data_IF_976191026122
#
_entry.id   IF_976191026122
#
_cell.length_a   1.000
_cell.length_b   1.000
_cell.length_c   1.000
_cell.angle_alpha   90.00
_cell.angle_beta   90.00
_cell.angle_gamma   90.00
#
_symmetry.space_group_name_H-M   'P 1'
#
loop_
_entity.id
_entity.type
_entity.pdbx_description
1 polymer ?
#
# COMPACT_ATOMS: atom_id res chain seq x y z
N UNK A 1 -12.65 45.65 35.53
CA UNK A 1 -12.58 47.39 35.53
C UNK A 1 -12.19 47.01 34.46
N UNK A 2 -12.80 47.69 33.16
CA UNK A 2 -12.87 48.91 32.36
C UNK A 2 -11.49 49.68 32.22
N UNK A 3 -11.41 50.62 30.70
CA UNK A 3 -12.89 50.58 30.27
C UNK A 3 -12.61 50.24 28.57
N UNK A 4 -13.74 49.75 28.03
CA UNK A 4 -14.33 50.45 26.44
C UNK A 4 -15.31 51.99 26.47
N UNK A 5 -14.94 52.74 25.33
CA UNK A 5 -16.25 53.29 24.49
C UNK A 5 -16.11 52.64 22.88
N UNK A 6 -16.93 52.49 22.09
CA UNK A 6 -18.29 53.33 21.94
C UNK A 6 -18.11 54.60 20.40
N UNK A 7 -18.75 54.59 19.63
CA UNK A 7 -19.44 53.99 19.07
C UNK A 7 -20.08 54.46 17.64
N UNK A 8 -20.93 53.50 17.02
CA UNK A 8 -22.20 53.79 15.84
C UNK A 8 -21.34 54.51 14.45
N UNK A 9 -21.79 53.98 12.83
CA UNK A 9 -22.83 53.62 12.61
C UNK A 9 -23.07 53.41 10.80
N UNK A 10 -23.77 52.97 10.72
CA UNK A 10 -24.02 52.79 9.05
C UNK A 10 -24.60 53.93 8.57
N UNK A 11 -24.92 54.12 7.33
CA UNK A 11 -25.62 52.87 6.59
C UNK A 11 -25.52 52.78 5.23
N UNK A 12 -25.96 51.67 4.23
CA UNK A 12 -26.74 51.26 3.08
C UNK A 12 -26.37 51.78 1.58
N UNK A 13 -25.66 50.91 0.98
CA UNK A 13 -25.79 50.99 -0.56
C UNK A 13 -26.78 51.88 -1.46
N UNK A 14 -26.79 51.73 -2.69
CA UNK A 14 -25.64 51.56 -3.79
C UNK A 14 -26.17 52.64 -5.16
N UNK A 15 -25.08 52.98 -6.05
CA UNK A 15 -25.78 52.06 -7.54
C UNK A 15 -24.61 51.30 -8.52
N UNK A 16 -25.59 50.96 -9.66
CA UNK A 16 -25.06 50.14 -10.34
C UNK A 16 -25.04 50.53 -11.71
N UNK A 17 -23.37 50.30 -12.27
CA UNK A 17 -23.42 50.30 -13.84
C UNK A 17 -22.14 49.35 -14.36
N UNK A 18 -21.93 48.49 -14.78
CA UNK A 18 -21.97 48.35 -16.65
C UNK A 18 -20.60 48.88 -17.00
N UNK A 19 -20.33 47.44 -18.10
CA UNK A 19 -18.86 47.96 -19.16
C UNK A 19 -17.91 47.22 -18.60
N UNK A 20 -17.00 46.26 -19.14
CA UNK A 20 -16.83 45.81 -20.70
C UNK A 20 -15.87 45.42 -21.16
N UNK A 21 -15.49 44.63 -21.05
CA UNK A 21 -14.21 43.95 -21.99
C UNK A 21 -14.76 42.61 -22.50
N UNK A 22 -14.94 42.51 -23.72
CA UNK A 22 -13.76 42.61 -25.11
C UNK A 22 -12.93 41.13 -24.91
N UNK A 23 -13.95 40.52 -26.00
CA UNK A 23 -12.64 39.12 -26.48
C UNK A 23 -12.25 39.63 -27.52
N UNK A 24 -10.72 39.26 -28.19
CA UNK A 24 -10.83 39.32 -29.65
C UNK A 24 -11.16 37.96 -30.21
N UNK A 25 -11.07 37.95 -31.61
CA UNK A 25 -11.17 36.67 -32.33
C UNK A 25 -10.48 36.65 -33.05
N UNK A 26 -9.71 35.21 -33.72
CA UNK A 26 -8.88 35.07 -35.05
C UNK A 26 -7.94 35.97 -35.55
N UNK A 27 -7.23 35.77 -36.05
CA UNK A 27 -6.57 35.73 -37.27
C UNK A 27 -6.21 34.25 -38.48
N UNK A 28 -6.62 34.29 -39.31
CA UNK A 28 -6.33 33.29 -40.48
C UNK A 28 -5.36 33.79 -41.39
N UNK A 29 -5.18 32.95 -42.27
CA UNK A 29 -4.41 32.84 -43.55
C UNK A 29 -2.64 32.80 -43.27
N UNK A 30 -2.21 32.75 -44.93
CA UNK A 30 -2.22 31.99 -45.96
C UNK A 30 -0.27 31.07 -46.01
N UNK A 31 0.01 30.25 -46.90
CA UNK A 31 -1.07 29.14 -47.77
C UNK A 31 0.36 28.40 -48.42
N UNK A 32 -0.68 27.62 -49.61
CA UNK A 32 0.14 26.91 -50.83
C UNK A 32 0.84 25.20 -49.94
N UNK A 33 0.59 24.60 -50.71
CA UNK A 33 0.13 24.01 -51.80
C UNK A 33 0.65 23.12 -53.21
N UNK A 34 0.03 21.71 -53.09
CA UNK A 34 0.74 21.45 -54.78
C UNK A 34 -0.35 19.76 -54.82
N UNK A 35 -0.67 20.10 -55.69
CA UNK A 35 -1.36 19.42 -56.30
C UNK A 35 -0.70 18.31 -57.38
N UNK A 36 -0.83 16.81 -57.54
CA UNK A 36 -0.90 16.20 -58.89
C UNK A 36 -2.01 15.16 -58.40
N UNK A 37 -2.84 14.76 -59.38
CA UNK A 37 -3.16 13.17 -59.80
C UNK A 37 -2.83 13.02 -61.24
N UNK A 38 -2.47 11.50 -61.74
CA UNK A 38 -3.64 11.54 -62.81
C UNK A 38 -3.97 9.92 -62.32
N UNK A 39 -4.47 9.47 -63.10
CA UNK A 39 -5.88 8.42 -63.43
C UNK A 39 -5.33 7.26 -63.07
N UNK A 40 -6.57 5.88 -63.64
CA UNK A 40 -6.87 4.46 -63.27
C UNK A 40 -6.24 3.51 -64.08
N UNK A 41 -6.52 2.45 -63.75
CA UNK A 41 -7.03 1.26 -63.84
C UNK A 41 -8.35 0.37 -63.56
N UNK A 42 -8.89 -0.08 -64.80
CA UNK A 42 -10.18 -0.87 -64.46
C UNK A 42 -9.86 -2.49 -64.20
N UNK A 43 -10.40 -3.42 -63.14
CA UNK A 43 -11.29 -4.76 -63.71
C UNK A 43 -12.55 -5.27 -63.22
N UNK A 44 -13.24 -5.43 -63.85
CA UNK A 44 -14.34 -6.07 -63.31
C UNK A 44 -14.32 -7.53 -63.11
N UNK A 45 -15.09 -8.62 -62.51
CA UNK A 45 -15.56 -9.51 -63.21
C UNK A 45 -16.64 -9.57 -61.94
N UNK A 46 -17.62 -10.51 -62.39
CA UNK A 46 -19.19 -11.64 -62.19
C UNK A 46 -19.24 -11.60 -60.29
N UNK A 47 -20.84 -11.17 -60.35
CA UNK A 47 -21.75 -11.41 -59.86
C UNK A 47 -22.35 -13.08 -59.35
N UNK A 48 -22.07 -13.81 -58.24
CA UNK A 48 -22.09 -15.06 -57.94
C UNK A 48 -23.73 -15.27 -57.05
N UNK A 49 -24.51 -15.43 -57.77
CA UNK A 49 -25.46 -16.72 -56.88
C UNK A 49 -25.97 -16.50 -55.63
N UNK A 50 -27.24 -16.26 -55.35
CA UNK A 50 -28.16 -16.27 -53.66
C UNK A 50 -28.54 -17.97 -53.82
N UNK A 51 -28.37 -18.92 -52.78
CA UNK A 51 -29.06 -19.73 -52.94
C UNK A 51 -29.65 -19.83 -51.16
N UNK A 52 -31.00 -19.78 -51.68
CA UNK A 52 -31.28 -20.16 -49.93
C UNK A 52 -31.02 -22.17 -49.80
N UNK A 53 -31.29 -22.41 -48.72
CA UNK A 53 -30.95 -24.12 -48.83
C UNK A 53 -32.12 -23.78 -47.06
N UNK A 54 -32.88 -25.03 -46.73
CA UNK A 54 -33.93 -24.85 -46.12
C UNK A 54 -33.42 -25.52 -44.53
N UNK A 55 -35.13 -25.46 -43.79
CA UNK A 55 -33.77 -25.65 -42.11
C UNK A 55 -33.75 -26.93 -41.53
N UNK A 56 -33.25 -27.20 -40.71
CA UNK A 56 -32.58 -28.31 -40.17
C UNK A 56 -32.55 -28.18 -38.40
N UNK A 57 -33.55 -28.50 -37.61
CA UNK A 57 -34.09 -28.60 -36.08
C UNK A 57 -32.66 -29.22 -36.02
N UNK A 58 -31.49 -28.78 -35.69
CA UNK A 58 -30.40 -29.64 -35.25
C UNK A 58 -30.27 -28.43 -33.59
N UNK A 59 -30.94 -29.50 -32.51
CA UNK A 59 -30.98 -29.55 -30.82
C UNK A 59 -29.38 -29.32 -30.90
N UNK A 60 -28.53 -28.69 -30.40
CA UNK A 60 -27.64 -28.41 -30.30
C UNK A 60 -27.65 -28.96 -28.54
N UNK A 61 -27.26 -30.31 -27.96
CA UNK A 61 -27.03 -30.35 -26.71
C UNK A 61 -25.99 -29.52 -26.64
N UNK A 62 -26.16 -28.50 -25.31
CA UNK A 62 -24.73 -27.91 -25.01
C UNK A 62 -24.35 -29.04 -23.97
N UNK A 63 -22.99 -29.16 -24.31
CA UNK A 63 -22.24 -29.45 -23.54
C UNK A 63 -22.22 -29.28 -22.35
N UNK A 64 -21.66 -29.87 -21.20
CA UNK A 64 -21.96 -28.91 -19.31
C UNK A 64 -20.54 -28.38 -19.37
N UNK A 65 -19.48 -28.19 -20.26
CA UNK A 65 -17.85 -28.42 -19.72
C UNK A 65 -17.31 -27.29 -20.34
N UNK A 66 -17.49 -26.58 -20.51
CA UNK A 66 -17.16 -25.04 -21.13
C UNK A 66 -17.03 -23.59 -20.84
N UNK A 67 -17.61 -23.74 -19.50
CA UNK A 67 -17.41 -22.46 -19.04
C UNK A 67 -16.26 -21.87 -18.25
N UNK A 68 -15.41 -20.41 -19.06
CA UNK A 68 -14.65 -20.03 -19.08
C UNK A 68 -13.97 -20.10 -17.44
N UNK A 69 -12.63 -20.57 -16.85
CA UNK A 69 -12.08 -20.57 -15.86
C UNK A 69 -12.47 -18.62 -15.01
N UNK A 70 -12.53 -18.58 -14.28
CA UNK A 70 -12.35 -17.65 -13.63
C UNK A 70 -11.79 -17.91 -12.10
N UNK A 71 -11.29 -17.14 -11.67
CA UNK A 71 -11.28 -17.24 -9.94
C UNK A 71 -10.91 -15.93 -9.37
N UNK A 72 -11.76 -15.54 -8.22
CA UNK A 72 -12.01 -14.11 -7.37
C UNK A 72 -11.20 -14.16 -6.48
N UNK A 73 -10.29 -13.95 -5.72
CA UNK A 73 -9.55 -13.71 -4.60
C UNK A 73 -10.45 -13.02 -3.79
N UNK A 74 -10.57 -13.02 -2.36
CA UNK A 74 -11.26 -12.84 -1.18
C UNK A 74 -10.28 -12.55 -0.27
N UNK A 75 -10.61 -11.31 0.84
CA UNK A 75 -10.41 -11.30 1.90
C UNK A 75 -8.17 -10.90 1.87
N UNK A 76 -8.22 -12.07 2.99
CA UNK A 76 -6.37 -11.92 2.98
C UNK A 76 -5.94 -12.48 2.17
N UNK A 77 -6.22 -13.32 1.27
CA UNK A 77 -5.52 -13.46 -0.34
C UNK A 77 -5.60 -12.48 -1.56
N UNK A 78 -6.93 -11.91 -1.71
CA UNK A 78 -6.76 -10.71 -1.79
C UNK A 78 -5.64 -9.62 -1.58
N UNK A 79 -6.17 -9.57 -0.47
CA UNK A 79 -5.00 -8.65 0.33
C UNK A 79 -3.20 -8.93 0.00
N UNK A 80 -3.54 -10.20 0.06
CA UNK A 80 -1.60 -10.59 -0.47
C UNK A 80 -1.11 -10.14 -1.53
N UNK A 81 -1.86 -10.17 -2.21
CA UNK A 81 -1.54 -9.77 -3.86
C UNK A 81 -1.74 -8.39 -3.66
N UNK A 82 -2.58 -7.94 -3.44
CA UNK A 82 -2.29 -6.29 -3.13
C UNK A 82 -1.29 -5.92 -2.43
N UNK A 83 -0.62 -6.47 -1.58
CA UNK A 83 0.47 -5.77 -0.99
C UNK A 83 1.53 -6.16 -2.03
N UNK A 84 1.70 -7.09 -2.46
CA UNK A 84 2.66 -7.30 -3.89
C UNK A 84 2.63 -6.14 -5.21
N UNK A 85 1.40 -6.11 -5.40
CA UNK A 85 0.80 -5.35 -6.81
C UNK A 85 1.94 -4.27 -6.90
N UNK A 86 2.74 -3.83 -7.92
CA UNK A 86 3.15 -2.73 -8.46
C UNK A 86 2.68 -1.52 -8.59
N UNK A 87 1.54 -1.84 -9.55
CA UNK A 87 0.59 -0.57 -9.90
C UNK A 87 -0.98 -1.29 -9.83
N UNK A 88 -1.82 -0.04 -9.79
CA UNK A 88 -3.47 -0.53 -9.40
C UNK A 88 -3.70 -0.67 -11.35
N UNK A 89 -4.52 -1.95 -11.45
CA UNK A 89 -4.94 -2.34 -12.81
C UNK A 89 -5.86 -1.45 -13.56
N UNK A 90 -5.54 -1.17 -14.57
CA UNK A 90 -6.16 0.23 -15.52
C UNK A 90 -7.28 -0.17 -15.23
N UNK A 91 -8.38 0.76 -15.58
CA UNK A 91 -10.16 1.15 -15.25
C UNK A 91 -11.06 0.17 -16.47
N UNK A 92 -10.52 -0.05 -17.32
CA UNK A 92 -10.68 -1.20 -18.32
C UNK A 92 -10.86 -2.89 -17.96
N UNK A 93 -10.13 -3.24 -16.58
CA UNK A 93 -9.92 -4.15 -16.27
C UNK A 93 -11.39 -4.17 -14.82
N UNK A 94 -11.58 -3.10 -14.64
CA UNK A 94 -12.93 -3.24 -13.55
C UNK A 94 -13.64 -3.64 -14.32
N UNK A 95 -14.45 -4.90 -13.41
CA UNK A 95 -15.61 -5.82 -13.55
C UNK A 95 -16.61 -6.09 -12.35
N UNK A 96 -18.02 -5.60 -12.97
CA UNK A 96 -19.43 -5.67 -12.20
C UNK A 96 -19.39 -7.21 -11.94
N UNK A 97 -20.05 -7.15 -10.55
CA UNK A 97 -20.34 -8.54 -9.70
C UNK A 97 -20.91 -9.35 -10.47
N UNK A 98 -22.11 -9.01 -11.80
CA UNK A 98 -21.83 -10.37 -12.62
C UNK A 98 -21.26 -11.20 -13.25
N UNK A 99 -19.60 -10.80 -12.94
CA UNK A 99 -18.55 -11.50 -13.61
C UNK A 99 -18.28 -12.46 -12.49
N UNK A 100 -19.13 -12.85 -11.56
CA UNK A 100 -18.71 -13.87 -10.55
C UNK A 100 -20.08 -15.04 -10.71
N UNK A 101 -20.86 -14.40 -11.68
CA UNK A 101 -22.44 -15.56 -12.32
C UNK A 101 -21.73 -16.83 -12.42
N UNK A 102 -21.97 -18.07 -11.80
CA UNK A 102 -21.29 -19.78 -12.10
C UNK A 102 -19.81 -19.50 -11.92
N UNK A 103 -19.19 -18.56 -11.40
CA UNK A 103 -17.61 -19.12 -11.09
C UNK A 103 -17.33 -20.04 -9.64
N UNK A 104 -16.83 -21.25 -9.74
CA UNK A 104 -16.63 -21.90 -9.18
C UNK A 104 -15.43 -22.59 -9.03
N UNK A 105 -13.82 -22.65 -8.59
CA UNK A 105 -12.94 -22.94 -9.03
C UNK A 105 -12.95 -24.45 -8.92
N UNK A 106 -12.30 -25.35 -9.39
CA UNK A 106 -11.93 -26.56 -9.29
C UNK A 106 -10.27 -26.72 -8.85
N UNK A 107 -9.75 -27.95 -8.90
CA UNK A 107 -8.58 -28.37 -8.63
C UNK A 107 -7.31 -27.58 -9.46
N UNK A 108 -7.52 -27.57 -10.58
CA UNK A 108 -7.13 -26.84 -12.23
C UNK A 108 -6.86 -25.64 -11.71
N UNK A 109 -7.78 -24.69 -11.22
CA UNK A 109 -7.95 -23.58 -11.45
C UNK A 109 -7.20 -23.12 -9.78
N UNK A 110 -7.55 -23.72 -8.89
CA UNK A 110 -6.48 -23.75 -8.02
C UNK A 110 -4.97 -23.92 -7.76
N UNK A 111 -4.38 -24.89 -8.79
CA UNK A 111 -3.25 -25.30 -9.39
C UNK A 111 -2.41 -23.80 -10.09
N UNK A 112 -3.06 -23.41 -11.16
CA UNK A 112 -2.89 -22.20 -12.10
C UNK A 112 -3.05 -21.11 -10.99
N UNK A 113 -3.94 -20.79 -10.09
CA UNK A 113 -3.56 -19.74 -9.25
C UNK A 113 -2.30 -19.98 -8.31
N UNK A 114 -2.38 -21.10 -7.80
CA UNK A 114 -0.66 -21.05 -7.32
C UNK A 114 0.72 -20.69 -7.73
N UNK A 115 0.41 -21.48 -8.96
CA UNK A 115 1.80 -20.71 -10.02
C UNK A 115 1.40 -19.61 -10.61
N UNK A 116 0.56 -18.89 -11.34
CA UNK A 116 0.31 -17.23 -11.12
C UNK A 116 0.47 -16.67 -9.78
N UNK A 117 0.24 -16.52 -8.66
CA UNK A 117 0.17 -15.81 -7.49
C UNK A 117 0.74 -16.83 -6.43
N UNK A 118 2.76 -17.38 -6.74
CA UNK A 118 3.53 -17.83 -6.13
C UNK A 118 3.30 -17.24 -4.13
N UNK A 119 3.37 -16.15 -4.31
CA UNK A 119 3.26 -15.30 -2.87
C UNK A 119 2.22 -15.29 -1.92
N UNK A 120 0.88 -15.93 -2.63
CA UNK A 120 -0.42 -16.03 -1.98
C UNK A 120 -0.07 -17.45 -0.79
N UNK A 121 -0.57 -17.41 0.36
CA UNK A 121 -0.30 -17.69 1.53
C UNK A 121 -1.95 -18.97 1.27
N UNK A 122 -1.41 -20.23 1.66
CA UNK A 122 -2.77 -21.22 1.39
C UNK A 122 -3.37 -20.94 2.75
N UNK A 123 -4.56 -21.52 3.25
CA UNK A 123 -5.85 -21.60 2.09
C UNK A 123 -5.82 -20.29 0.99
N UNK A 124 -6.21 -21.09 -0.13
CA UNK A 124 -6.81 -19.65 -1.10
C UNK A 124 -7.96 -19.03 -0.60
N UNK A 125 -8.19 -17.88 -0.36
CA UNK A 125 -9.44 -17.62 -0.13
C UNK A 125 -10.06 -16.62 -1.10
N UNK A 126 -11.22 -17.24 -1.77
CA UNK A 126 -12.40 -17.05 -3.11
C UNK A 126 -13.36 -16.85 -2.53
N UNK A 127 -13.78 -15.77 -3.37
CA UNK A 127 -14.94 -15.16 -3.37
C UNK A 127 -16.04 -16.38 -4.81
N UNK A 128 -17.33 -16.79 -3.88
CA UNK A 128 -18.22 -17.97 -5.35
C UNK A 128 -19.47 -17.25 -4.76
N UNK A 129 -20.19 -17.38 -5.86
CA UNK A 129 -21.33 -17.04 -6.15
C UNK A 129 -22.58 -18.24 -5.67
N UNK A 130 -22.16 -19.20 -5.13
CA UNK A 130 -22.90 -19.80 -4.90
C UNK A 130 -22.34 -21.04 -3.92
N UNK A 131 -23.20 -21.39 -3.11
CA UNK A 131 -22.18 -22.70 -2.02
C UNK A 131 -21.94 -24.10 -3.08
N UNK A 132 -20.93 -23.87 -2.13
CA UNK A 132 -19.88 -25.25 -2.73
C UNK A 132 -20.38 -26.59 -2.47
N UNK A 133 -20.56 -27.36 -2.73
CA UNK A 133 -20.76 -28.72 -2.27
C UNK A 133 -19.92 -29.52 -1.75
N UNK A 134 -18.52 -29.13 -2.57
CA UNK A 134 -17.09 -29.86 -2.36
C UNK A 134 -16.12 -28.69 -3.18
N UNK A 135 -15.21 -28.63 -1.74
CA UNK A 135 -14.34 -27.67 -2.02
C UNK A 135 -13.24 -28.63 -2.33
N UNK A 136 -11.97 -27.50 -3.02
CA UNK A 136 -10.85 -28.26 -3.70
C UNK A 136 -10.01 -27.96 -2.23
N UNK A 137 -9.13 -29.33 -1.79
CA UNK A 137 -8.03 -28.88 -0.61
C UNK A 137 -7.51 -27.18 -0.49
N UNK A 138 -7.06 -26.65 0.83
CA UNK A 138 -6.45 -25.75 0.87
C UNK A 138 -6.86 -24.37 0.22
N UNK A 139 -8.46 -24.09 0.27
CA UNK A 139 -8.95 -23.34 -0.21
C UNK A 139 -10.19 -22.96 0.88
N UNK A 140 -10.28 -21.78 0.54
CA UNK A 140 -11.67 -21.27 1.74
C UNK A 140 -12.60 -20.46 0.88
N UNK A 141 -13.65 -21.15 0.42
CA UNK A 141 -14.96 -20.33 -0.21
C UNK A 141 -15.67 -19.88 0.46
N UNK A 142 -15.66 -17.94 0.22
CA UNK A 142 -16.60 -17.19 0.37
C UNK A 142 -17.83 -16.75 -0.18
N UNK A 143 -19.58 -16.98 0.20
CA UNK A 143 -20.08 -16.51 -0.74
C UNK A 143 -20.70 -15.00 -0.69
N UNK A 144 -20.16 -14.56 -1.78
CA UNK A 144 -21.02 -13.26 -1.92
C UNK A 144 -22.43 -13.10 -2.34
N UNK A 145 -23.17 -12.63 -1.30
CA UNK A 145 -24.34 -12.60 -1.30
C UNK A 145 -24.97 -11.04 -1.51
N UNK A 146 -24.22 -9.70 -0.72
CA UNK A 146 -24.29 -8.63 -0.79
C UNK A 146 -24.77 -8.17 -2.53
N UNK A 147 -25.59 -7.57 -3.14
CA UNK A 147 -25.47 -6.98 -4.37
C UNK A 147 -24.55 -5.42 -4.36
N UNK A 148 -23.34 -5.90 -4.21
CA UNK A 148 -22.25 -5.23 -4.62
C UNK A 148 -22.93 -3.61 -5.61
N UNK A 149 -22.78 -2.08 -5.42
CA UNK A 149 -22.91 -1.40 -6.03
C UNK A 149 -21.45 -0.72 -7.25
N UNK A 150 -21.59 -0.88 -8.29
CA UNK A 150 -20.30 -0.51 -9.44
C UNK A 150 -19.50 -1.88 -9.67
N UNK A 151 -18.43 -1.45 -9.84
CA UNK A 151 -17.39 -2.51 -10.53
C UNK A 151 -16.63 -3.07 -9.58
N UNK A 152 -17.01 -3.96 -8.39
CA UNK A 152 -16.15 -4.02 -7.50
C UNK A 152 -14.86 -5.10 -7.18
N UNK A 153 -14.69 -5.59 -8.30
CA UNK A 153 -13.51 -6.53 -9.31
C UNK A 153 -12.78 -5.71 -10.13
N UNK A 154 -11.45 -6.12 -10.05
CA UNK A 154 -10.52 -5.65 -11.22
C UNK A 154 -10.34 -7.44 -11.44
N UNK A 155 -10.08 -7.42 -12.94
CA UNK A 155 -8.75 -8.97 -13.65
C UNK A 155 -7.32 -8.22 -13.16
N UNK A 156 -6.92 -9.28 -12.59
CA UNK A 156 -5.52 -8.98 -12.06
C UNK A 156 -4.60 -10.23 -13.26
N UNK A 157 -4.71 -10.93 -13.24
CA UNK A 157 -4.04 -12.07 -14.73
C UNK A 157 -5.12 -12.71 -15.43
N UNK A 158 -4.69 -13.17 -16.34
CA UNK A 158 -5.71 -13.94 -17.13
C UNK A 158 -6.61 -15.24 -16.22
N UNK A 159 -7.43 -15.02 -16.57
CA UNK A 159 -8.83 -15.66 -15.77
C UNK A 159 -8.72 -15.53 -13.71
N UNK A 160 -7.85 -14.82 -13.63
CA UNK A 160 -7.70 -14.13 -11.95
C UNK A 160 -8.22 -12.68 -11.62
N UNK A 161 -9.30 -12.45 -11.03
CA UNK A 161 -9.81 -11.66 -10.14
C UNK A 161 -9.93 -11.18 -8.92
N UNK A 162 -9.59 -9.60 -8.12
CA UNK A 162 -8.87 -9.77 -6.92
C UNK A 162 -10.55 -8.26 -6.71
N UNK A 163 -11.35 -8.58 -5.77
CA UNK A 163 -11.57 -7.59 -5.28
C UNK A 163 -11.00 -6.01 -5.63
N UNK A 164 -11.53 -4.77 -5.54
CA UNK A 164 -10.86 -3.87 -5.52
C UNK A 164 -10.52 -3.48 -4.39
N UNK A 165 -8.88 -2.38 -4.17
CA UNK A 165 -8.70 -2.38 -3.12
C UNK A 165 -9.79 -2.14 -1.58
N UNK A 166 -10.70 -0.96 -1.87
CA UNK A 166 -11.65 -0.37 -1.28
C UNK A 166 -12.81 -2.17 -0.56
N UNK A 167 -12.90 -2.64 -1.43
CA UNK A 167 -13.24 -3.91 -0.88
C UNK A 167 -12.52 -4.71 -0.40
N UNK A 168 -11.54 -5.30 -0.61
CA UNK A 168 -10.51 -5.84 -0.12
C UNK A 168 -10.41 -5.57 1.46
N UNK A 169 -10.16 -4.32 1.58
CA UNK A 169 -10.12 -3.92 3.16
C UNK A 169 -11.48 -4.14 3.88
N UNK A 170 -12.47 -4.25 3.12
CA UNK A 170 -13.74 -4.31 3.84
C UNK A 170 -13.91 -5.87 4.27
N UNK A 171 -13.66 -6.81 3.26
CA UNK A 171 -13.81 -8.28 3.48
C UNK A 171 -12.57 -8.57 4.75
N UNK A 172 -11.38 -8.05 4.64
CA UNK A 172 -10.36 -7.69 6.07
C UNK A 172 -10.80 -7.97 7.27
N UNK A 173 -11.31 -6.39 7.05
CA UNK A 173 -12.07 -5.96 8.27
C UNK A 173 -13.27 -6.52 9.47
N UNK A 174 -13.48 -7.65 8.67
CA UNK A 174 -14.22 -8.94 9.35
C UNK A 174 -13.51 -9.98 10.49
N UNK A 175 -12.00 -9.65 9.90
CA UNK A 175 -11.38 -10.87 10.44
C UNK A 175 -10.10 -10.65 11.35
N UNK A 176 -9.67 -9.32 10.89
CA UNK A 176 -8.65 -8.67 11.62
C UNK A 176 -8.84 -8.35 12.62
N UNK A 177 -8.19 -7.89 13.90
CA UNK A 177 -8.29 -7.31 14.97
C UNK A 177 -7.74 -5.50 14.61
N UNK A 178 -7.92 -4.77 15.36
CA UNK A 178 -8.27 -3.35 14.91
C UNK A 178 -6.68 -2.84 14.76
N UNK A 179 -5.39 -3.10 15.29
CA UNK A 179 -4.12 -2.86 15.01
C UNK A 179 -4.01 -3.38 13.62
N UNK A 180 -4.35 -4.38 13.60
CA UNK A 180 -3.74 -5.50 11.90
C UNK A 180 -4.81 -4.38 11.26
N UNK A 181 -5.54 -4.21 11.32
CA UNK A 181 -6.81 -3.37 10.05
C UNK A 181 -6.30 -2.28 9.91
N UNK A 182 -5.56 -1.30 10.67
CA UNK A 182 -5.35 0.26 11.21
C UNK A 182 -3.93 -0.14 9.98
N UNK A 183 -2.75 -1.22 10.31
CA UNK A 183 -1.63 -1.61 9.49
C UNK A 183 -1.90 -1.62 8.19
N UNK A 184 -3.08 -2.52 7.53
CA UNK A 184 -3.18 -2.86 6.58
C UNK A 184 -3.89 -1.81 5.73
N UNK A 185 -4.89 -1.51 6.56
CA UNK A 185 -5.54 0.28 5.66
C UNK A 185 -4.10 1.00 5.12
N UNK A 186 -3.48 1.64 6.31
CA UNK A 186 -2.47 2.53 6.11
C UNK A 186 -1.24 1.67 4.77
N UNK A 187 -1.09 0.41 5.09
CA UNK A 187 -0.17 -0.04 3.60
C UNK A 187 -0.82 -0.04 2.46
N UNK A 188 -2.10 -0.25 2.33
CA UNK A 188 -2.91 -0.19 0.59
C UNK A 188 -3.41 1.01 0.51
N UNK A 189 -2.95 2.03 1.71
CA UNK A 189 -3.14 3.97 0.94
C UNK A 189 -1.53 4.19 0.97
N UNK A 190 -0.72 3.63 1.34
CA UNK A 190 1.00 3.70 0.92
C UNK A 190 1.20 3.65 -0.22
N UNK A 191 2.48 4.37 -0.68
CA UNK A 191 3.11 4.48 -1.42
C UNK A 191 4.00 2.91 -2.30
N UNK A 192 4.55 2.68 -1.39
CA UNK A 192 5.17 0.97 -1.88
C UNK A 192 4.26 -0.30 -1.50
N UNK A 193 4.87 -1.69 -2.19
CA UNK A 193 4.19 -2.52 -2.26
C UNK A 193 6.23 -3.44 -1.76
N UNK A 194 5.68 -4.59 -1.60
CA UNK A 194 6.74 -6.07 -1.04
C UNK A 194 7.07 -6.78 -2.43
N UNK A 195 8.46 -6.68 -2.49
CA UNK A 195 9.73 -7.14 -3.39
C UNK A 195 10.16 -7.50 -3.05
N UNK A 196 10.27 -8.89 -3.03
CA UNK A 196 11.39 -9.79 -2.63
C UNK A 196 12.72 -9.78 -3.35
N UNK A 197 12.68 -9.06 -4.84
CA UNK A 197 13.91 -9.40 -5.25
C UNK A 197 14.27 -7.66 -5.27
N UNK A 198 13.62 -6.76 -4.86
CA UNK A 198 14.48 -5.10 -4.10
C UNK A 198 15.17 -5.79 -2.96
N UNK A 199 16.35 -4.52 -2.88
CA UNK A 199 17.48 -4.82 -2.06
C UNK A 199 16.95 -4.35 -0.71
N UNK A 200 15.80 -4.10 -0.09
CA UNK A 200 15.53 -3.73 0.75
C UNK A 200 13.93 -4.58 0.89
N UNK A 201 13.57 -5.22 -0.45
CA UNK A 201 12.58 -6.15 0.00
C UNK A 201 10.85 -5.33 -0.16
N UNK A 202 11.30 -3.71 -0.91
CA UNK A 202 10.07 -2.86 -1.61
C UNK A 202 10.65 -2.63 -2.86
N UNK A 203 9.52 -2.57 -3.22
CA UNK A 203 8.77 -1.60 -4.84
C UNK A 203 8.06 0.03 -4.40
N UNK A 204 8.18 1.25 -4.98
CA UNK A 204 8.00 2.03 -5.12
C UNK A 204 6.65 2.04 -5.79
N UNK A 205 5.53 2.85 -5.72
CA UNK A 205 4.29 2.53 -6.60
C UNK A 205 3.35 4.13 -6.00
N UNK A 206 2.40 4.68 -6.91
CA UNK A 206 1.16 4.84 -6.61
C UNK A 206 0.22 4.15 -5.62
N UNK A 207 -0.26 5.13 -4.54
CA UNK A 207 -1.31 4.14 -3.66
C UNK A 207 -2.49 3.75 -4.36
N UNK A 208 -2.75 2.30 -4.30
CA UNK A 208 -3.90 2.27 -4.52
C UNK A 208 -5.19 2.12 -4.47
N UNK A 209 -5.49 3.20 -3.30
CA UNK A 209 -6.63 3.97 -2.57
C UNK A 209 -6.37 4.29 -1.54
N UNK A 210 -7.08 5.54 -1.10
CA UNK A 210 -7.04 6.32 -0.28
C UNK A 210 -8.32 6.09 0.87
N UNK A 211 -8.08 6.69 2.76
CA UNK A 211 -8.85 6.80 3.93
C UNK A 211 -9.99 7.37 3.13
N UNK A 212 -10.18 8.36 2.06
CA UNK A 212 -11.41 8.94 1.53
C UNK A 212 -12.29 8.20 0.78
N UNK A 213 -11.19 6.87 -0.32
CA UNK A 213 -11.85 6.34 -1.36
C UNK A 213 -12.61 5.16 -0.02
N UNK A 214 -11.61 4.89 0.49
CA UNK A 214 -12.37 2.92 1.04
C UNK A 214 -13.85 3.79 1.67
N UNK A 215 -13.86 5.28 2.37
CA UNK A 215 -14.93 5.67 2.90
C UNK A 215 -16.26 5.65 2.13
N UNK A 216 -15.52 6.17 0.59
CA UNK A 216 -16.97 7.02 -0.31
C UNK A 216 -17.46 5.06 -0.75
N UNK A 217 -16.62 4.40 -0.58
CA UNK A 217 -17.00 2.58 -1.25
C UNK A 217 -17.90 2.02 0.02
N UNK A 218 -17.93 2.17 1.48
CA UNK A 218 -18.06 2.05 2.24
C UNK A 218 -19.65 2.74 2.16
N UNK A 219 -19.26 4.19 2.36
CA UNK A 219 -20.94 4.61 1.89
C UNK A 219 -21.87 3.98 0.96
N UNK A 220 -21.27 3.78 0.01
CA UNK A 220 -21.93 3.37 -1.07
C UNK A 220 -22.53 1.83 -0.74
N UNK A 221 -21.84 1.04 -0.24
CA UNK A 221 -22.28 -0.61 0.30
C UNK A 221 -21.90 -0.52 1.65
N UNK A 222 -23.17 0.34 2.79
CA UNK A 222 -23.31 0.01 3.94
C UNK A 222 -23.47 -1.21 4.73
N UNK A 223 -23.82 -1.67 3.81
CA UNK A 223 -24.65 -3.66 4.18
C UNK A 223 -23.49 -4.52 3.67
N UNK A 224 -22.15 -4.02 3.46
CA UNK A 224 -21.46 -5.77 3.81
C UNK A 224 -20.66 -6.04 4.39
N UNK A 225 -20.86 -7.26 5.07
CA UNK A 225 -19.69 -7.99 5.62
C UNK A 225 -18.93 -7.02 5.90
N UNK A 226 -18.38 -6.54 7.38
CA UNK A 226 -16.86 -5.81 7.28
C UNK A 226 -17.45 -4.59 7.23
N UNK A 227 -18.28 -3.75 7.14
CA UNK A 227 -18.47 -2.67 6.96
C UNK A 227 -18.79 -1.31 8.08
N UNK A 228 -18.86 -2.56 9.19
CA UNK A 228 -19.10 -1.50 10.33
C UNK A 228 -17.58 -1.39 11.17
N UNK A 229 -16.97 -2.73 11.12
CA UNK A 229 -15.26 -2.76 11.67
C UNK A 229 -14.06 -1.36 10.84
N UNK A 230 -14.55 -1.76 9.30
CA UNK A 230 -14.02 -0.74 8.03
C UNK A 230 -14.10 0.46 8.62
N UNK A 231 -15.70 1.02 8.82
CA UNK A 231 -16.07 2.32 9.11
C UNK A 231 -14.69 2.72 10.47
N UNK A 232 -15.02 2.00 11.45
CA UNK A 232 -14.64 2.54 12.98
C UNK A 232 -12.90 2.74 12.50
N UNK A 233 -12.21 2.02 11.37
CA UNK A 233 -10.62 1.74 11.57
C UNK A 233 -10.53 3.29 10.50
N UNK A 234 -11.02 3.61 9.94
CA UNK A 234 -11.12 5.50 8.69
C UNK A 234 -10.42 6.30 9.94
N UNK A 235 -10.79 6.29 10.63
CA UNK A 235 -10.49 7.84 11.28
C UNK A 235 -9.50 7.30 12.12
N UNK A 236 -8.53 6.24 11.83
CA UNK A 236 -7.53 5.89 12.74
C UNK A 236 -6.20 5.40 11.64
N UNK A 237 -6.56 5.82 10.59
CA UNK A 237 -5.66 5.41 9.13
C UNK A 237 -4.92 6.32 8.69
N UNK A 238 -4.09 6.59 7.95
CA UNK A 238 -3.05 7.31 7.39
C UNK A 238 -3.29 7.36 6.10
N UNK A 239 -3.50 8.28 5.41
CA UNK A 239 -2.60 8.24 3.69
C UNK A 239 -1.02 8.40 3.29
N UNK A 240 -0.55 7.68 2.44
CA UNK A 240 0.58 8.23 1.84
C UNK A 240 2.03 7.51 2.37
N UNK A 241 1.71 7.10 3.76
CA UNK A 241 3.45 6.01 4.15
C UNK A 241 4.47 5.04 3.47
N UNK A 242 5.38 5.45 2.94
CA UNK A 242 6.56 4.99 1.76
C UNK A 242 7.33 3.35 2.65
N UNK A 243 6.73 3.16 3.70
CA UNK A 243 6.87 1.55 4.12
C UNK A 243 6.38 1.35 5.58
N UNK A 244 6.72 -0.21 5.45
CA UNK A 244 5.90 -0.46 6.84
C UNK A 244 5.96 -0.40 7.95
N UNK A 245 7.52 -0.15 8.56
CA UNK A 245 8.24 0.98 9.54
C UNK A 245 7.48 2.01 9.71
N UNK A 246 7.11 3.22 9.11
CA UNK A 246 6.72 4.36 8.41
C UNK A 246 4.87 4.41 9.08
N UNK A 247 4.35 3.10 8.23
CA UNK A 247 3.19 3.02 8.78
C UNK A 247 3.07 2.52 10.28
N UNK A 248 3.97 1.75 11.09
CA UNK A 248 3.82 1.18 12.38
C UNK A 248 3.85 2.68 13.05
N UNK A 249 5.12 3.58 12.30
CA UNK A 249 5.55 4.66 13.58
C UNK A 249 3.90 5.87 13.53
N UNK A 250 3.02 5.75 12.25
CA UNK A 250 2.22 7.09 12.10
C UNK A 250 1.13 6.35 13.35
N UNK A 251 1.06 4.87 13.52
CA UNK A 251 0.12 4.35 14.61
C UNK A 251 0.55 4.56 15.78
N UNK A 252 2.04 4.15 16.18
CA UNK A 252 2.62 4.52 17.57
C UNK A 252 2.31 5.96 18.11
N UNK A 253 2.34 7.14 17.37
CA UNK A 253 2.56 8.42 17.49
C UNK A 253 0.87 8.36 17.41
N UNK A 254 0.34 8.13 16.62
CA UNK A 254 -1.05 8.96 16.02
C UNK A 254 -2.51 7.99 17.21
N UNK A 255 -2.58 6.67 16.94
CA UNK A 255 -3.60 6.09 17.58
C UNK A 255 -4.10 6.53 19.27
N UNK A 256 -5.29 6.88 19.58
CA UNK A 256 -5.51 7.55 20.68
C UNK A 256 -5.42 6.17 21.81
N UNK A 257 -5.05 6.79 23.28
CA UNK A 257 -4.24 5.95 23.89
C UNK A 257 -5.28 4.87 24.11
N UNK A 258 -6.78 4.88 24.47
CA UNK A 258 -7.63 3.44 24.37
C UNK A 258 -7.05 2.69 23.28
N UNK A 259 -6.71 3.01 22.48
CA UNK A 259 -5.68 1.98 21.29
C UNK A 259 -3.91 1.91 21.02
N UNK A 260 -3.51 2.15 22.41
CA UNK A 260 -2.05 2.03 22.64
C UNK A 260 -0.87 3.06 22.20
N UNK A 261 -1.48 3.84 21.54
CA UNK A 261 -0.85 5.24 20.70
C UNK A 261 -0.91 6.30 21.52
N UNK A 262 0.16 6.96 21.28
CA UNK A 262 0.05 8.65 21.90
C UNK A 262 -0.51 9.89 21.61
N UNK A 263 -1.06 9.36 20.85
CA UNK A 263 -2.50 10.66 20.35
C UNK A 263 -2.18 11.86 19.89
N UNK A 264 -0.96 11.58 19.54
CA UNK A 264 -0.23 12.64 18.81
C UNK A 264 -1.14 13.62 17.89
N UNK A 265 -1.63 14.83 17.56
CA UNK A 265 -2.28 15.27 17.09
C UNK A 265 -2.05 16.20 15.56
N UNK A 266 -2.63 15.64 14.62
CA UNK A 266 -2.37 16.43 13.07
C UNK A 266 -1.08 15.27 12.63
N UNK A 267 -0.77 13.87 13.13
CA UNK A 267 0.09 13.13 12.54
C UNK A 267 -0.39 13.06 10.66
N UNK A 268 0.89 13.13 9.77
CA UNK A 268 0.37 13.26 8.65
C UNK A 268 1.68 12.53 7.70
N UNK A 269 1.95 11.28 7.11
CA UNK A 269 2.66 10.61 6.60
C UNK A 269 2.65 11.00 5.23
N UNK A 270 4.41 11.48 5.01
CA UNK A 270 4.84 11.81 3.30
C UNK A 270 4.04 12.92 2.96
N UNK A 271 3.86 13.49 4.07
CA UNK A 271 3.39 15.31 3.39
C UNK A 271 3.79 16.47 2.44
N UNK A 272 3.94 15.98 1.79
CA UNK A 272 4.19 17.30 0.68
C UNK A 272 4.08 18.73 1.33
N UNK A 273 5.68 19.47 1.59
CA UNK A 273 6.04 20.33 1.98
C UNK A 273 6.38 21.47 1.47
N UNK A 274 6.22 22.85 1.41
CA UNK A 274 7.11 23.90 -0.04
C UNK A 274 7.58 24.42 0.74
N UNK A 275 9.07 24.50 0.45
CA UNK A 275 10.22 25.05 1.55
C UNK A 275 10.08 26.66 1.26
N UNK A 276 10.43 27.36 2.39
CA UNK A 276 11.12 28.73 1.82
C UNK A 276 12.05 28.86 1.12
N UNK A 277 12.23 30.11 0.56
CA UNK A 277 13.73 30.86 -0.40
C UNK A 277 14.73 30.07 0.52
N UNK A 278 14.64 30.37 1.82
CA UNK A 278 16.40 29.94 2.50
C UNK A 278 16.24 28.46 2.72
N UNK A 279 15.06 27.37 2.78
CA UNK A 279 15.19 25.82 3.35
C UNK A 279 15.32 25.19 1.28
N UNK A 280 15.09 25.86 0.29
CA UNK A 280 15.10 25.25 -1.13
C UNK A 280 16.67 25.47 -1.30
N UNK A 281 17.18 26.45 -1.15
CA UNK A 281 18.58 26.85 -0.95
C UNK A 281 19.72 26.21 -0.27
N UNK A 282 19.26 25.78 0.70
CA UNK A 282 19.81 24.29 1.59
C UNK A 282 19.37 22.93 0.63
N UNK A 283 18.00 22.79 0.46
CA UNK A 283 17.92 21.71 0.02
C UNK A 283 17.99 21.27 -1.27
N UNK A 284 18.39 22.05 -1.91
CA UNK A 284 18.02 22.45 -3.85
C UNK A 284 17.25 21.60 -4.46
N UNK A 285 15.82 21.69 -3.51
CA UNK A 285 14.69 21.19 -3.61
C UNK A 285 12.89 22.47 -3.34
N UNK A 286 12.44 21.86 -4.66
CA UNK A 286 10.99 22.78 -4.63
C UNK A 286 9.94 22.11 -3.40
N UNK A 287 10.31 21.07 -3.24
CA UNK A 287 9.49 20.15 -1.80
C UNK A 287 9.73 19.73 -0.95
N UNK A 288 10.06 19.61 0.35
CA UNK A 288 10.51 18.27 1.26
C UNK A 288 9.62 17.64 1.00
N UNK A 289 9.67 16.04 2.03
CA UNK A 289 8.61 15.11 2.08
C UNK A 289 9.02 14.24 3.37
N UNK A 290 8.63 15.23 4.18
CA UNK A 290 8.71 14.54 5.99
C UNK A 290 8.51 12.73 6.17
N UNK A 291 8.84 12.15 6.99
CA UNK A 291 8.17 11.01 6.52
C UNK A 291 6.59 11.04 7.64
N UNK A 292 6.73 11.54 8.91
CA UNK A 292 5.78 11.75 9.52
C UNK A 292 5.87 13.41 10.05
N UNK A 293 5.06 13.97 9.55
CA UNK A 293 4.80 15.29 10.13
C UNK A 293 3.41 15.39 10.99
N UNK A 294 3.96 16.81 11.63
CA UNK A 294 2.95 17.26 12.88
C UNK A 294 3.17 18.97 12.40
N UNK A 295 2.23 19.30 11.47
CA UNK A 295 2.78 20.74 10.66
C UNK A 295 2.46 21.65 11.38
N UNK A 296 1.38 22.08 12.75
CA UNK A 296 1.06 23.01 13.31
C UNK A 296 2.10 23.06 14.63
N UNK A 297 2.59 22.08 14.91
CA UNK A 297 3.81 22.25 15.63
C UNK A 297 5.31 22.40 15.26
N UNK A 298 5.71 22.89 14.07
CA UNK A 298 6.34 22.26 13.22
C UNK A 298 7.59 21.27 13.68
N UNK A 299 6.73 20.32 14.13
CA UNK A 299 7.70 18.58 14.37
C UNK A 299 7.52 17.82 13.08
N UNK A 300 8.64 17.36 12.92
CA UNK A 300 9.30 16.09 12.02
C UNK A 300 9.73 14.96 12.33
N UNK A 301 9.06 13.38 12.34
CA UNK A 301 9.88 12.22 12.90
C UNK A 301 10.25 11.45 11.58
N UNK A 302 11.79 11.05 11.45
CA UNK A 302 11.91 10.71 9.86
C UNK A 302 12.06 9.33 10.63
N UNK A 303 11.80 8.23 9.67
CA UNK A 303 12.76 7.00 10.40
C UNK A 303 13.77 6.75 9.70
N UNK A 304 14.93 6.01 10.07
CA UNK A 304 16.36 5.67 9.50
C UNK A 304 16.39 4.47 8.99
N UNK A 305 15.95 4.13 7.90
CA UNK A 305 16.21 2.47 7.47
C UNK A 305 18.20 2.65 7.41
N UNK A 306 18.92 3.40 7.27
CA UNK A 306 20.32 3.35 6.39
C UNK A 306 21.28 2.67 7.79
N UNK A 307 20.82 2.06 9.01
CA UNK A 307 22.09 1.55 10.28
C UNK A 307 23.35 1.08 9.72
N UNK A 308 23.68 0.48 8.43
CA UNK A 308 24.56 0.07 8.03
C UNK A 308 24.87 -0.12 7.04
N UNK A 309 24.28 0.37 5.62
CA UNK A 309 24.14 0.74 4.03
C UNK A 309 24.09 1.71 3.44
N UNK A 310 23.78 3.23 4.05
CA UNK A 310 23.73 4.58 3.31
C UNK A 310 24.97 4.41 2.44
N UNK A 311 24.82 5.20 1.29
CA UNK A 311 25.51 5.56 0.51
C UNK A 311 26.17 7.28 0.68
N UNK A 312 27.26 7.81 0.90
CA UNK A 312 27.85 9.44 1.38
C UNK A 312 26.89 10.48 0.60
N UNK A 313 26.31 10.12 -0.77
CA UNK A 313 25.05 10.89 -1.59
C UNK A 313 23.86 10.56 -1.09
N UNK A 314 23.49 9.49 0.09
CA UNK A 314 22.43 9.57 0.85
C UNK A 314 22.54 10.50 2.23
N UNK A 315 23.42 10.48 2.74
CA UNK A 315 23.56 11.06 4.07
C UNK A 315 23.72 12.20 3.80
N UNK A 316 24.53 12.47 2.59
CA UNK A 316 24.36 14.41 2.26
C UNK A 316 22.75 14.85 1.87
N UNK A 317 22.30 13.91 1.26
CA UNK A 317 20.88 14.44 0.82
C UNK A 317 19.63 14.72 2.09
N UNK A 318 20.19 13.93 2.95
CA UNK A 318 19.31 13.93 3.89
C UNK A 318 19.70 14.50 5.44
N UNK A 319 21.01 14.63 5.61
CA UNK A 319 21.65 16.27 6.19
C UNK A 319 21.05 17.40 5.25
N UNK A 320 21.14 17.58 4.58
CA UNK A 320 20.71 19.03 3.66
C UNK A 320 18.62 18.81 3.70
N UNK A 321 17.95 17.54 3.59
CA UNK A 321 16.80 17.63 4.44
C UNK A 321 16.51 18.10 5.51
N UNK A 322 17.12 17.57 6.52
CA UNK A 322 17.09 18.05 7.80
C UNK A 322 17.46 19.70 8.16
N UNK A 323 18.69 19.98 7.48
CA UNK A 323 19.08 21.26 7.56
C UNK A 323 18.15 22.89 7.15
N UNK A 324 17.09 21.98 5.86
CA UNK A 324 16.35 23.13 5.59
C UNK A 324 15.03 23.06 6.42
N UNK A 325 14.63 21.63 6.63
CA UNK A 325 13.39 21.65 7.53
C UNK A 325 13.49 22.78 9.42
N UNK A 326 14.93 22.02 9.42
CA UNK A 326 15.46 23.03 10.74
C UNK A 326 15.58 24.86 10.46
N UNK A 327 15.95 24.89 9.14
CA UNK A 327 15.91 26.16 8.48
C UNK A 327 14.44 27.20 8.38
N UNK A 328 13.30 26.09 8.35
CA UNK A 328 11.97 26.54 8.29
C UNK A 328 11.61 26.28 9.77
N UNK A 329 12.42 25.99 10.34
CA UNK A 329 12.40 26.17 11.84
C UNK A 329 10.88 24.95 12.45
N UNK A 330 11.12 23.85 11.62
CA UNK A 330 10.87 22.32 11.97
C UNK A 330 11.99 22.07 12.97
N UNK A 331 11.40 21.28 13.83
CA UNK A 331 12.03 20.07 15.16
C UNK A 331 12.30 18.64 14.23
N UNK A 332 13.51 18.22 14.05
CA UNK A 332 13.37 16.97 13.19
C UNK A 332 13.76 15.90 14.29
N UNK A 333 13.17 14.91 14.37
CA UNK A 333 13.58 13.69 15.20
C UNK A 333 13.87 12.45 14.23
N UNK A 334 14.91 11.97 14.61
CA UNK A 334 15.44 10.42 13.84
C UNK A 334 14.61 9.54 14.36
N UNK A 335 14.34 8.36 14.23
CA UNK A 335 13.96 7.17 14.94
C UNK A 335 14.28 6.01 14.22
N UNK A 336 15.32 5.04 14.92
CA UNK A 336 16.15 4.49 14.13
C UNK A 336 14.98 2.99 13.98
N UNK A 337 15.60 1.94 13.22
CA UNK A 337 15.07 0.76 13.32
C UNK A 337 14.76 -0.04 14.86
N UNK A 338 15.43 0.12 15.58
CA UNK A 338 15.82 -0.61 16.91
C UNK A 338 14.66 0.40 18.08
N UNK A 339 14.73 1.81 17.80
CA UNK A 339 13.69 2.10 18.58
C UNK A 339 12.22 2.28 17.95
N UNK A 340 12.09 2.47 16.98
CA UNK A 340 10.73 2.12 16.64
C UNK A 340 9.94 0.61 17.05
N UNK A 341 10.70 -0.17 17.66
CA UNK A 341 10.26 -2.07 18.21
C UNK A 341 10.20 -2.16 19.59
N UNK A 342 10.80 -0.70 20.39
CA UNK A 342 10.66 -0.48 21.87
C UNK A 342 9.76 0.28 22.03
N UNK A 343 8.93 -0.04 22.96
CA UNK A 343 8.01 0.49 23.82
C UNK A 343 8.73 1.77 24.55
N UNK A 344 9.95 1.45 25.34
CA UNK A 344 10.23 2.78 25.82
C UNK A 344 10.67 3.52 25.18
N UNK A 345 11.47 3.67 24.24
CA UNK A 345 11.89 4.25 23.70
C UNK A 345 11.36 4.96 22.44
N UNK A 346 10.33 4.47 21.78
CA UNK A 346 8.82 5.31 21.29
C UNK A 346 8.63 5.98 22.49
N UNK A 347 8.12 5.90 23.71
CA UNK A 347 7.86 6.68 24.69
C UNK A 347 8.69 8.03 25.02
N UNK A 348 9.96 7.61 24.74
CA UNK A 348 10.94 8.61 24.86
C UNK A 348 11.10 10.07 23.51
N UNK A 349 10.06 9.49 22.62
CA UNK A 349 10.02 9.88 21.47
C UNK A 349 8.75 10.90 21.32
N UNK A 350 8.12 10.26 21.98
CA UNK A 350 6.43 10.85 22.02
C UNK A 350 6.83 11.71 23.41
N UNK A 351 7.49 11.40 23.94
CA UNK A 351 7.60 13.39 25.41
C UNK A 351 8.35 13.80 24.55
N UNK A 352 9.47 13.55 23.77
CA UNK A 352 10.22 14.42 22.92
C UNK A 352 9.44 15.56 22.05
N UNK A 353 8.47 14.81 21.52
CA UNK A 353 7.24 15.02 20.40
C UNK A 353 6.08 16.17 21.09
N UNK A 354 5.80 16.04 22.33
CA UNK A 354 4.62 16.64 23.37
C UNK A 354 5.23 17.90 24.14
N UNK A 355 6.69 17.94 23.88
CA UNK A 355 7.31 19.40 24.94
C UNK A 355 7.41 19.94 23.44
N UNK A 356 7.91 19.68 22.21
CA UNK A 356 7.91 20.57 21.15
C UNK A 356 6.63 21.10 21.04
N UNK A 357 5.47 20.16 21.10
CA UNK A 357 3.73 20.77 21.08
C UNK A 357 3.78 21.59 21.87
N UNK A 358 4.50 21.98 23.16
CA UNK A 358 4.10 22.81 24.21
C UNK A 358 3.09 22.22 25.22
N UNK A 359 3.36 20.81 25.11
CA UNK A 359 2.32 20.04 26.24
C UNK A 359 3.34 19.10 26.90
N UNK A 360 2.71 18.06 28.25
CA UNK A 360 3.21 17.32 28.81
C UNK A 360 2.76 15.50 28.48
N UNK A 361 3.27 14.28 28.12
CA UNK A 361 2.39 13.24 27.91
C UNK A 361 2.06 12.68 28.92
N UNK A 362 1.06 12.73 29.13
CA UNK A 362 -0.13 11.96 30.17
C UNK A 362 -0.96 11.31 29.38
N UNK A 363 -1.10 9.81 28.95
CA UNK A 363 -1.90 8.86 28.75
C UNK A 363 -3.36 9.00 29.62
N UNK A 364 -4.31 9.06 28.92
CA UNK A 364 -5.51 9.28 29.73
C UNK A 364 -6.77 7.65 29.22
N UNK A 365 -5.97 6.61 29.74
CA UNK A 365 -6.74 5.69 29.41
C UNK A 365 -6.23 4.66 30.16
N UNK A 366 -7.27 4.10 31.03
CA UNK A 366 -6.65 2.52 31.71
C UNK A 366 -6.57 1.35 30.78
N UNK A 367 -6.84 1.49 29.85
CA UNK A 367 -6.30 0.30 28.75
C UNK A 367 -5.33 0.67 27.73
N UNK A 368 -4.25 1.43 28.18
CA UNK A 368 -3.33 2.69 27.42
C UNK A 368 -1.94 1.49 27.17
N UNK A 369 -1.98 0.47 28.57
CA UNK A 369 -0.90 -0.23 28.83
C UNK A 369 -0.67 -1.60 28.48
N UNK A 370 -2.03 -2.03 28.32
CA UNK A 370 -2.91 -3.07 27.63
C UNK A 370 -2.64 -3.00 25.94
N UNK A 371 -3.23 -2.29 25.79
CA UNK A 371 -3.35 -1.76 24.15
C UNK A 371 -2.37 -1.73 23.85
N UNK A 372 -1.41 -1.01 24.37
CA UNK A 372 -0.06 -0.70 23.72
C UNK A 372 1.25 -1.75 23.81
N UNK A 373 0.68 -2.80 24.77
CA UNK A 373 1.61 -4.33 24.30
C UNK A 373 0.79 -4.91 23.08
N UNK A 374 -0.53 -4.79 22.90
CA UNK A 374 -0.75 -5.08 21.82
C UNK A 374 -0.58 -4.58 20.36
N UNK A 375 -0.65 -3.28 20.67
CA UNK A 375 -0.05 -2.53 19.36
C UNK A 375 1.14 -2.83 18.83
N UNK A 376 2.34 -3.03 19.79
CA UNK A 376 3.83 -3.56 19.46
C UNK A 376 3.98 -5.06 19.53
N UNK A 377 3.47 -5.60 19.73
CA UNK A 377 2.79 -7.23 19.13
C UNK A 377 2.68 -7.32 17.83
N UNK A 378 1.48 -6.58 16.96
CA UNK A 378 1.44 -6.51 15.90
C UNK A 378 2.49 -6.05 14.76
N UNK A 379 3.39 -5.18 15.62
CA UNK A 379 4.80 -4.77 14.83
C UNK A 379 4.25 -4.13 13.48
N UNK A 380 5.82 -3.80 12.73
CA UNK A 380 5.59 -2.99 11.46
C UNK A 380 5.66 -4.05 10.33
N UNK A 381 5.97 -5.55 10.67
CA UNK A 381 6.08 -6.63 9.43
C UNK A 381 4.47 -6.65 8.46
N UNK A 382 4.81 -6.83 7.60
CA UNK A 382 3.65 -7.30 6.62
C UNK A 382 3.95 -8.83 5.88
N UNK A 383 4.79 -9.44 6.25
CA UNK A 383 5.43 -11.02 6.10
C UNK A 383 4.51 -12.14 6.28
N UNK A 384 3.81 -11.86 7.03
CA UNK A 384 2.20 -12.81 7.51
C UNK A 384 1.71 -12.92 6.42
N UNK A 385 1.26 -12.13 5.65
CA UNK A 385 0.56 -12.06 4.45
C UNK A 385 0.83 -12.78 3.21
N UNK A 386 2.16 -13.14 3.05
CA UNK A 386 2.47 -13.78 2.12
C UNK A 386 3.43 -14.81 2.29
N UNK A 387 3.89 -15.85 1.37
CA UNK A 387 4.35 -17.28 1.58
C UNK A 387 5.77 -17.05 2.18
N UNK A 388 6.26 -17.70 3.02
CA UNK A 388 7.61 -17.26 3.62
C UNK A 388 8.65 -17.88 2.45
N UNK A 389 8.08 -18.52 1.65
CA UNK A 389 9.55 -18.91 0.76
C UNK A 389 10.02 -17.88 -0.51
N UNK A 390 8.04 -17.57 -0.91
CA UNK A 390 8.14 -16.10 -1.87
C UNK A 390 9.12 -15.34 -1.23
N UNK A 391 8.76 -14.50 -0.02
CA UNK A 391 9.75 -14.04 0.56
C UNK A 391 11.15 -14.15 0.71
N UNK A 392 11.83 -14.86 0.71
CA UNK A 392 12.92 -15.34 1.29
C UNK A 392 13.81 -16.03 -0.81
N UNK A 393 12.83 -15.36 -1.38
CA UNK A 393 13.36 -15.18 -2.85
C UNK A 393 13.39 -16.89 -3.53
N UNK A 394 13.07 -18.00 -2.87
CA UNK A 394 13.34 -18.96 -3.39
C UNK A 394 13.10 -19.11 -4.98
N UNK A 395 13.75 -19.99 -5.93
CA UNK A 395 13.25 -19.79 -7.54
C UNK A 395 11.85 -20.24 -7.39
N UNK A 396 11.71 -19.29 -8.25
CA UNK A 396 10.42 -19.29 -9.66
C UNK A 396 10.19 -21.20 -9.42
N UNK A 397 9.27 -21.50 -9.81
CA UNK A 397 9.00 -23.19 -10.17
C UNK A 397 9.58 -23.29 -12.02
N UNK A 398 10.27 -23.96 -12.04
CA UNK A 398 10.89 -23.74 -13.41
C UNK A 398 9.88 -24.91 -14.40
N UNK A 399 8.70 -25.52 -13.71
CA UNK A 399 7.91 -25.90 -14.59
C UNK A 399 7.20 -25.04 -15.14
N UNK A 400 7.02 -25.52 -16.42
CA UNK A 400 6.08 -24.67 -17.74
C UNK A 400 4.88 -23.95 -16.57
N UNK A 401 4.47 -22.70 -17.39
CA UNK A 401 2.98 -22.47 -16.45
C UNK A 401 2.39 -23.47 -17.10
N UNK A 402 1.25 -24.29 -15.90
CA UNK A 402 -0.08 -25.08 -16.14
C UNK A 402 -0.53 -24.61 -17.11
N UNK A 403 -1.06 -24.54 -18.64
CA UNK A 403 -1.84 -24.64 -19.47
C UNK A 403 -3.49 -23.48 -18.47
N UNK A 404 -3.47 -22.75 -19.36
CA UNK A 404 -4.60 -21.72 -18.85
C UNK A 404 -5.65 -22.45 -18.38
N UNK A 405 -6.34 -23.10 -17.78
CA UNK A 405 -7.87 -24.09 -18.19
C UNK A 405 -8.59 -23.17 -19.03
N UNK A 406 -8.77 -23.89 -20.40
CA UNK A 406 -8.84 -23.44 -21.82
C UNK A 406 -9.62 -21.67 -21.83
N UNK A 407 -9.03 -20.98 -22.38
CA UNK A 407 -9.55 -19.72 -22.46
C UNK A 407 -10.50 -19.75 -23.39
N UNK A 408 -11.66 -18.83 -24.12
CA UNK A 408 -12.90 -18.56 -24.03
C UNK A 408 -12.60 -18.07 -25.76
N UNK A 409 -11.44 -16.80 -25.49
CA UNK A 409 -11.27 -15.83 -26.69
C UNK A 409 -11.08 -16.19 -28.30
N UNK A 410 -11.11 -17.69 -28.27
CA UNK A 410 -10.68 -18.38 -29.79
C UNK A 410 -12.52 -17.99 -30.88
N UNK A 411 -13.25 -17.26 -30.58
CA UNK A 411 -14.78 -17.72 -31.04
C UNK A 411 -15.10 -15.91 -30.71
N UNK A 412 -14.50 -15.25 -31.14
CA UNK A 412 -14.81 -13.25 -31.77
C UNK A 412 -13.87 -12.67 -31.69
N UNK A 413 -13.74 -12.35 -32.95
CA UNK A 413 -12.58 -11.45 -33.26
C UNK A 413 -12.91 -10.63 -34.66
N UNK A 414 -13.00 -10.21 -35.43
CA UNK A 414 -12.02 -9.42 -36.45
C UNK A 414 -11.64 -8.00 -35.69
N UNK A 415 -10.31 -7.65 -35.58
CA UNK A 415 -10.03 -6.18 -35.17
C UNK A 415 -9.55 -5.87 -33.81
N UNK A 416 -7.69 -5.53 -34.30
CA UNK A 416 -7.26 -5.56 -33.19
C UNK A 416 -6.78 -6.49 -31.58
N UNK A 417 -6.07 -7.21 -32.33
CA UNK A 417 -5.40 -8.05 -31.14
C UNK A 417 -4.10 -7.02 -30.19
N UNK A 418 -4.83 -7.55 -29.14
CA UNK A 418 -3.97 -6.61 -28.17
C UNK A 418 -2.42 -8.06 -28.25
N UNK A 419 -1.53 -7.28 -28.25
CA UNK A 419 -0.43 -8.41 -28.07
C UNK A 419 0.23 -8.43 -26.76
N UNK A 420 0.27 -9.84 -26.59
CA UNK A 420 0.66 -9.72 -25.33
C UNK A 420 2.96 -9.22 -25.42
N UNK A 421 3.13 -8.57 -24.42
CA UNK A 421 4.57 -8.17 -24.24
C UNK A 421 5.28 -9.35 -24.35
N UNK A 422 5.79 -9.41 -25.69
CA UNK A 422 7.08 -10.05 -26.07
C UNK A 422 7.91 -10.66 -24.83
N UNK A 423 8.27 -11.72 -24.24
CA UNK A 423 9.80 -12.28 -23.69
C UNK A 423 10.89 -11.73 -23.95
N UNK A 424 11.71 -10.92 -23.45
CA UNK A 424 12.87 -10.64 -24.07
C UNK A 424 13.76 -12.01 -24.09
N UNK A 425 14.59 -12.99 -25.48
CA UNK A 425 14.61 -14.10 -24.76
C UNK A 425 16.63 -13.89 -24.76
N UNK A 426 16.93 -14.29 -23.53
CA UNK A 426 18.19 -14.87 -23.02
C UNK A 426 19.28 -13.85 -22.98
N UNK A 427 19.80 -14.31 -21.85
CA UNK A 427 21.33 -13.85 -21.52
C UNK A 427 22.02 -15.29 -20.48
N UNK A 428 23.41 -15.91 -20.27
CA UNK A 428 23.45 -17.28 -19.54
C UNK A 428 23.46 -16.93 -17.95
N UNK A 429 23.61 -17.67 -17.36
CA UNK A 429 24.07 -17.65 -15.70
C UNK A 429 25.51 -18.51 -16.37
N UNK A 430 26.74 -17.95 -15.62
CA UNK A 430 27.85 -18.52 -15.01
C UNK A 430 28.22 -17.36 -13.65
N UNK A 431 28.28 -19.01 -12.82
CA UNK A 431 29.27 -18.69 -11.48
C UNK A 431 28.79 -17.54 -10.08
N UNK A 432 28.34 -18.43 -9.24
CA UNK A 432 28.50 -18.67 -7.79
C UNK A 432 29.21 -17.56 -7.06
N UNK A 433 28.43 -17.28 -5.86
CA UNK A 433 28.97 -16.33 -4.67
C UNK A 433 28.59 -16.19 -3.89
N UNK A 434 28.57 -17.49 -2.92
CA UNK A 434 28.30 -17.71 -1.58
C UNK A 434 28.54 -16.59 -0.39
N UNK A 435 27.49 -16.57 0.45
CA UNK A 435 27.56 -16.70 1.67
C UNK A 435 26.51 -16.66 2.45
N UNK A 436 26.97 -18.10 3.63
CA UNK A 436 25.80 -17.96 5.10
C UNK A 436 25.89 -16.92 6.05
N UNK A 437 25.06 -16.79 6.67
CA UNK A 437 24.46 -17.56 7.78
C UNK A 437 25.51 -17.85 9.03
N UNK A 438 24.80 -17.09 10.30
CA UNK A 438 25.24 -17.26 11.13
C UNK A 438 24.54 -17.53 12.40
N UNK A 439 24.54 -18.62 12.86
CA UNK A 439 23.58 -19.19 14.36
C UNK A 439 24.22 -18.14 15.55
N UNK A 440 23.78 -18.54 16.62
CA UNK A 440 24.25 -18.40 17.84
C UNK A 440 24.80 -19.25 18.78
N UNK A 441 26.28 -18.77 18.85
CA UNK A 441 27.05 -18.79 20.25
C UNK A 441 26.91 -17.86 21.12
N UNK A 442 26.63 -18.33 22.83
CA UNK A 442 27.09 -17.09 23.78
C UNK A 442 28.56 -17.64 24.21
N UNK A 443 29.51 -16.45 24.64
CA UNK A 443 30.59 -17.07 25.12
C UNK A 443 30.55 -16.26 26.67
N UNK A 444 31.22 -16.86 27.36
CA UNK A 444 31.62 -16.84 29.04
C UNK A 444 32.94 -15.62 29.05
N UNK A 445 32.79 -15.28 29.89
CA UNK A 445 34.05 -14.42 30.24
C UNK A 445 35.34 -15.10 30.99
N UNK A 446 36.65 -15.13 30.62
CA UNK A 446 37.52 -15.61 31.70
C UNK A 446 39.09 -14.37 31.20
N UNK A 447 39.78 -14.25 32.24
CA UNK A 447 40.56 -12.82 32.26
C UNK A 447 41.76 -13.84 32.60
N UNK A 448 42.84 -13.26 31.82
CA UNK A 448 44.07 -13.60 32.04
C UNK A 448 45.01 -12.92 33.19
N UNK A 449 45.63 -13.66 34.29
CA UNK A 449 46.35 -13.27 35.58
C UNK A 449 47.56 -12.74 34.78
N UNK A 450 48.43 -11.82 35.69
CA UNK A 450 49.48 -11.58 35.91
C UNK A 450 50.03 -11.19 36.78
N UNK A 451 50.97 -11.49 37.61
CA UNK A 451 51.47 -11.40 39.01
C UNK A 451 52.42 -10.78 38.76
N UNK A 452 52.82 -9.69 40.51
CA UNK A 452 54.03 -9.24 41.00
C UNK A 452 54.56 -8.24 40.86
N UNK A 453 54.31 -7.45 42.20
CA UNK A 453 55.52 -7.00 42.95
C UNK A 453 54.58 -6.14 44.13
N UNK A 454 55.31 -6.91 45.73
CA UNK A 454 55.24 -5.88 46.95
C UNK A 454 53.89 -4.97 47.18
N UNK A 455 53.38 -5.18 48.44
CA UNK A 455 53.75 -5.11 49.84
C UNK A 455 54.38 -3.73 50.21
N UNK A 456 54.09 -2.65 51.78
CA UNK A 456 52.95 -3.31 52.13
C UNK A 456 51.41 -2.72 53.11
N UNK A 457 50.77 -3.66 53.73
CA UNK A 457 49.53 -3.48 54.17
C UNK A 457 49.49 -2.40 55.62
N UNK A 458 48.46 -1.89 55.87
CA UNK A 458 48.25 -1.05 57.41
C UNK A 458 46.87 -1.51 57.44
N UNK A 459 46.59 -2.80 58.64
CA UNK A 459 45.13 -2.21 59.07
C UNK A 459 45.05 -1.73 60.79
N UNK A 460 44.47 -1.81 61.39
CA UNK A 460 42.99 -2.01 61.73
C UNK A 460 41.73 -1.35 61.26
N UNK A 461 40.45 -1.80 62.21
CA UNK A 461 39.72 -1.03 62.60
C UNK A 461 38.19 -0.48 61.87
N UNK A 462 37.20 -0.42 62.40
CA UNK A 462 36.74 -1.17 62.77
C UNK A 462 35.71 -0.28 64.01
N UNK A 463 34.30 0.23 63.47
CA UNK A 463 32.89 0.43 64.57
C UNK A 463 32.29 1.38 63.73
N UNK A 464 30.89 0.39 63.32
CA UNK A 464 29.52 1.00 63.56
C UNK A 464 29.20 1.06 65.08
N UNK A 465 28.08 1.99 64.94
CA UNK A 465 27.64 2.96 64.57
C UNK A 465 27.21 4.38 65.30
N UNK A 466 26.72 5.56 64.73
CA UNK A 466 25.46 5.97 65.66
C UNK A 466 24.58 6.96 64.38
N UNK A 467 23.33 7.00 65.15
CA UNK A 467 22.39 7.77 64.77
C UNK A 467 21.50 7.64 63.19
#
# INVERSE_FOLDING_TARGET
>A
MLFKPENASGPETPPSRRGGVLLPAACRNQAKGFRTHPNPELLTYHSGTFMKAAGGRGGRRRTPYNTPMRIFLYGISALSWWLSAPATPGEGNRVGQNALRNCKPDAAAIQYLAHCCPQIPRPYHVTVSARMKRCPDGVAPHRSQFKLVGRPFCRVASGIYAPCPELCFVQVANNLDLHELVKVGNALCGTFFIDPKARNGLGKRRPLTSVRRIGAFIGRNPGILGAKPARRALGLMVDGAASPPEVFLAMALGLPYRFGGYQLPGIAANRRIKPSSKARAIAHRNTLVPDILCESSRLDIEYDSNTEHASAAQLTRDAQKRLALEADGYKVITVTARQIGSQGEMRKIAEQSRRRMGTRLRPQSAAFRQQQSALFRTGWSLSRYHRREWLEGAPEPVAPAPPCPIPADALAAPGHALRCPAAPKCWPLSDAGTFSGLESTTLEPNSPEIEGSASPGITPRGNTPEM
#
